data_IF_416559208942
#
_entry.id   IF_416559208942
#
_cell.length_a   1.000
_cell.length_b   1.000
_cell.length_c   1.000
_cell.angle_alpha   90.00
_cell.angle_beta   90.00
_cell.angle_gamma   90.00
#
_symmetry.space_group_name_H-M   'P 1'
#
loop_
_entity.id
_entity.type
_entity.pdbx_description
1 polymer ?
#
# COMPACT_ATOMS: atom_id res chain seq x y z
N UNK A 1 -2.11 -22.36 -0.13
CA UNK A 1 -1.88 -21.38 -0.47
C UNK A 1 -2.63 -21.55 -1.48
N UNK A 2 -3.56 -20.63 -2.05
CA UNK A 2 -4.24 -20.36 -3.26
C UNK A 2 -3.55 -19.53 -3.84
N UNK A 3 -3.19 -19.30 -4.92
CA UNK A 3 -3.02 -18.14 -5.72
C UNK A 3 -3.97 -17.49 -6.50
N UNK A 4 -4.18 -16.38 -6.53
CA UNK A 4 -5.18 -15.80 -6.59
C UNK A 4 -4.44 -13.99 -7.54
N UNK A 5 -5.28 -13.63 -8.81
CA UNK A 5 -4.97 -12.63 -9.23
C UNK A 5 -6.09 -11.40 -9.07
N UNK A 6 -5.47 -10.52 -9.02
CA UNK A 6 -6.60 -8.94 -8.77
C UNK A 6 -5.61 -8.50 -9.59
N UNK A 7 -7.06 -7.21 -10.13
CA UNK A 7 -6.77 -5.63 -10.80
C UNK A 7 -6.40 -4.70 -9.51
N UNK A 8 -6.03 -3.73 -10.00
CA UNK A 8 -6.01 -2.41 -9.02
C UNK A 8 -6.77 -1.55 -9.83
N UNK A 9 -7.50 -0.39 -9.65
CA UNK A 9 -7.53 0.37 -8.71
C UNK A 9 -8.51 -1.33 -7.96
N UNK A 10 -8.28 -1.39 -6.84
CA UNK A 10 -9.10 -2.38 -5.47
C UNK A 10 -10.86 -2.22 -5.36
N UNK A 11 -11.85 -2.76 -6.37
CA UNK A 11 -13.20 -2.84 -5.68
C UNK A 11 -12.99 -3.93 -4.38
N UNK A 12 -14.51 -3.29 -3.70
CA UNK A 12 -14.95 -4.04 -2.52
C UNK A 12 -15.36 -5.11 -2.46
N UNK A 13 -15.63 -5.79 -3.39
CA UNK A 13 -15.83 -7.62 -3.57
C UNK A 13 -14.63 -8.27 -3.55
N UNK A 14 -13.27 -8.06 -4.37
CA UNK A 14 -12.20 -8.23 -4.14
C UNK A 14 -11.29 -8.05 -2.92
N UNK A 15 -11.61 -7.18 -2.13
CA UNK A 15 -10.99 -7.05 -0.67
C UNK A 15 -12.25 -8.37 -0.05
N UNK A 16 -13.10 -8.45 0.26
CA UNK A 16 -14.06 -9.14 0.95
C UNK A 16 -13.72 -10.82 0.77
N UNK A 17 -13.23 -10.59 -0.79
CA UNK A 17 -12.90 -12.23 -1.17
C UNK A 17 -11.74 -13.06 -0.54
N UNK A 18 -10.69 -11.95 0.17
CA UNK A 18 -9.38 -12.05 0.30
C UNK A 18 -9.48 -12.45 1.46
N UNK A 19 -8.40 -13.79 1.62
CA UNK A 19 -8.36 -14.28 3.52
C UNK A 19 -6.93 -13.52 3.45
N UNK A 20 -6.60 -14.07 4.58
CA UNK A 20 -5.00 -14.18 5.51
C UNK A 20 -4.02 -15.01 4.69
N UNK A 21 -2.75 -14.97 4.18
CA UNK A 21 -2.50 -16.18 3.88
C UNK A 21 -2.55 -16.54 2.38
N UNK A 22 -3.12 -15.87 1.31
CA UNK A 22 -3.34 -16.25 0.28
C UNK A 22 -2.27 -15.55 -0.31
N UNK A 23 -1.91 -16.16 -1.45
CA UNK A 23 -0.66 -15.54 -2.51
C UNK A 23 -1.61 -14.92 -3.56
N UNK A 24 -0.89 -13.69 -3.69
CA UNK A 24 -1.89 -12.52 -4.71
C UNK A 24 -0.76 -12.01 -5.62
N UNK A 25 -1.62 -11.68 -7.14
CA UNK A 25 -0.75 -11.34 -7.89
C UNK A 25 -1.23 -10.29 -8.81
N UNK A 26 -0.77 -8.84 -8.77
CA UNK A 26 -1.51 -7.43 -8.86
C UNK A 26 -1.15 -7.49 -10.37
N UNK A 27 -2.20 -6.73 -10.78
CA UNK A 27 -2.22 -6.27 -12.26
C UNK A 27 -2.72 -4.96 -12.34
N UNK A 28 -2.00 -3.97 -12.41
CA UNK A 28 -2.88 -2.52 -12.90
C UNK A 28 -1.61 -1.46 -12.27
N UNK A 29 -2.24 -0.60 -12.21
CA UNK A 29 -1.65 1.03 -11.55
C UNK A 29 -1.00 0.54 -10.13
N UNK A 30 0.16 0.89 -9.48
CA UNK A 30 0.69 0.71 -8.05
C UNK A 30 1.20 2.03 -7.89
N UNK A 31 0.79 2.77 -6.80
CA UNK A 31 1.77 4.06 -6.56
C UNK A 31 2.61 3.61 -5.09
N UNK A 32 3.78 4.41 -5.74
CA UNK A 32 4.77 3.91 -4.49
C UNK A 32 4.99 5.22 -3.40
N UNK A 33 4.63 5.17 -2.47
CA UNK A 33 5.27 6.38 -1.42
C UNK A 33 5.58 5.33 0.02
N UNK A 34 6.79 5.98 0.65
CA UNK A 34 7.52 5.90 2.31
C UNK A 34 6.88 6.95 3.00
N UNK A 35 7.93 7.06 4.16
CA UNK A 35 7.94 7.98 5.23
C UNK A 35 7.49 9.55 4.65
N UNK A 36 8.50 10.51 4.04
CA UNK A 36 8.09 11.47 3.39
C UNK A 36 7.10 11.75 3.04
N UNK A 37 6.59 11.14 2.14
CA UNK A 37 5.34 10.91 0.81
C UNK A 37 4.31 10.92 2.61
N UNK A 38 4.06 9.55 2.64
CA UNK A 38 2.98 9.64 3.88
C UNK A 38 2.79 10.59 4.85
N UNK A 39 3.57 11.54 5.49
CA UNK A 39 4.16 12.70 6.21
C UNK A 39 3.08 13.97 5.40
N UNK A 40 3.73 14.13 4.16
CA UNK A 40 3.04 15.08 3.56
C UNK A 40 0.96 14.67 3.32
N UNK A 41 1.36 13.83 2.59
CA UNK A 41 0.07 13.71 2.69
C UNK A 41 -1.13 13.74 3.46
N UNK A 42 -0.94 13.06 4.56
CA UNK A 42 -1.36 13.37 6.21
C UNK A 42 -2.05 14.88 6.54
N UNK A 43 -0.61 15.56 6.21
CA UNK A 43 -0.38 16.70 6.79
C UNK A 43 -1.35 18.05 6.19
N UNK A 44 -1.29 17.28 4.46
CA UNK A 44 -2.33 18.40 3.45
C UNK A 44 -3.55 18.04 3.74
N UNK A 45 -4.15 16.05 4.29
CA UNK A 45 -5.59 16.02 4.29
C UNK A 45 -5.62 17.04 6.16
N UNK A 46 -4.72 17.25 6.91
CA UNK A 46 -5.36 17.98 8.02
C UNK A 46 -5.48 19.00 7.89
N UNK A 47 -4.70 19.95 7.08
CA UNK A 47 -5.19 20.91 6.41
C UNK A 47 -6.56 21.43 5.32
N UNK A 48 -7.10 20.14 4.97
CA UNK A 48 -8.12 20.48 4.52
C UNK A 48 -7.75 20.55 2.86
N UNK A 49 -6.64 20.19 2.49
CA UNK A 49 -5.99 20.16 0.88
C UNK A 49 -6.57 18.94 0.37
N UNK A 50 -6.49 19.16 -0.86
CA UNK A 50 -6.34 18.20 -1.98
C UNK A 50 -5.24 17.71 -2.19
N UNK A 51 -5.35 16.15 -1.95
CA UNK A 51 -4.04 15.42 -2.71
C UNK A 51 -3.97 15.40 -4.27
N UNK A 52 -2.50 15.19 -4.53
CA UNK A 52 -2.19 15.13 -6.18
C UNK A 52 -2.51 13.99 -6.97
N UNK A 53 -3.76 13.31 -6.45
CA UNK A 53 -4.23 12.20 -6.74
C UNK A 53 -5.10 11.39 -5.88
N UNK A 54 -5.91 10.90 -6.14
CA UNK A 54 -7.37 10.36 -5.66
C UNK A 54 -6.53 8.87 -5.41
N UNK A 55 -6.91 8.53 -3.45
CA UNK A 55 -6.74 7.49 -3.16
C UNK A 55 -7.84 6.46 -3.37
N UNK A 56 -8.71 6.91 -3.41
CA UNK A 56 -9.61 5.96 -3.85
C UNK A 56 -9.63 4.24 -4.39
N UNK A 57 -9.89 3.72 -3.71
CA UNK A 57 -9.30 1.88 -4.16
C UNK A 57 -8.42 1.60 -4.28
N UNK A 58 -7.20 2.70 -4.53
CA UNK A 58 -5.41 2.76 -4.81
C UNK A 58 -4.92 1.79 -3.72
N UNK A 59 -4.16 1.58 -4.25
CA UNK A 59 -3.17 0.37 -3.72
C UNK A 59 -1.49 1.20 -3.50
N UNK A 60 -0.92 1.68 -2.15
CA UNK A 60 0.69 2.60 -2.05
C UNK A 60 1.19 1.26 -1.73
N UNK A 61 2.73 0.85 -2.24
CA UNK A 61 3.64 0.01 -2.58
C UNK A 61 4.77 0.86 -1.60
N UNK A 62 5.29 0.13 -0.49
CA UNK A 62 6.12 0.73 0.37
C UNK A 62 7.47 0.83 -0.16
N UNK A 63 8.12 1.40 -0.98
CA UNK A 63 9.04 1.06 -1.75
C UNK A 63 9.76 2.66 -2.00
N UNK A 64 10.95 2.49 -2.20
CA UNK A 64 11.81 3.98 -2.58
C UNK A 64 13.18 2.93 -3.63
N UNK A 65 12.71 3.20 -5.43
CA UNK A 65 14.00 2.67 -6.56
C UNK A 65 14.78 2.47 -6.44
N UNK A 66 15.97 1.68 -7.06
CA UNK A 66 16.94 1.95 -6.87
C UNK A 66 17.29 3.01 -8.57
N UNK A 67 18.67 3.56 -8.78
CA UNK A 67 18.24 4.13 -10.56
C UNK A 67 18.38 2.91 -11.14
N UNK A 68 17.17 3.33 -12.16
CA UNK A 68 17.19 2.10 -13.39
C UNK A 68 18.58 2.01 -14.34
N UNK A 69 19.33 0.64 -14.33
CA UNK A 69 20.23 0.41 -15.42
C UNK A 69 19.97 0.53 -16.90
N UNK A 70 20.37 1.21 -17.72
CA UNK A 70 20.48 1.11 -19.40
C UNK A 70 19.68 0.09 -20.01
N UNK A 71 18.72 0.25 -20.47
CA UNK A 71 17.48 -0.27 -20.88
C UNK A 71 16.27 -1.11 -20.09
N UNK A 72 16.30 -0.69 -18.62
CA UNK A 72 15.07 -0.94 -17.69
C UNK A 72 14.75 -0.08 -17.47
N UNK A 73 13.31 -0.05 -17.16
CA UNK A 73 12.01 0.59 -16.87
C UNK A 73 12.48 1.27 -15.27
N UNK A 74 12.85 0.00 -14.35
CA UNK A 74 12.78 0.52 -12.53
C UNK A 74 13.99 -0.19 -12.23
N UNK A 75 14.93 0.46 -11.51
CA UNK A 75 15.90 -0.02 -11.19
C UNK A 75 14.92 -1.16 -10.15
N UNK A 76 16.03 -1.65 -8.64
CA UNK A 76 15.69 -2.66 -7.83
C UNK A 76 14.62 -1.62 -6.78
N UNK A 77 13.44 -2.81 -7.11
CA UNK A 77 11.88 -2.10 -6.27
C UNK A 77 11.36 -3.14 -5.24
N UNK A 78 12.15 -3.42 -4.08
CA UNK A 78 11.87 -4.21 -2.91
C UNK A 78 11.39 -3.69 -1.92
N UNK A 79 10.57 -4.63 -0.80
CA UNK A 79 10.01 -3.54 0.03
C UNK A 79 10.85 -3.17 1.39
N UNK A 80 10.06 -1.73 1.99
CA UNK A 80 10.31 -1.54 2.69
C UNK A 80 9.74 -1.78 4.24
N UNK A 81 10.07 -1.34 5.73
CA UNK A 81 9.49 -1.95 6.57
C UNK A 81 8.16 -1.27 6.87
N UNK A 82 6.89 -1.99 7.13
CA UNK A 82 5.59 -1.04 6.94
C UNK A 82 5.26 -0.20 8.12
N UNK A 83 5.93 -1.03 9.77
CA UNK A 83 5.87 0.11 10.77
C UNK A 83 5.99 0.97 10.86
N UNK A 84 7.25 1.46 9.81
CA UNK A 84 7.67 3.20 9.88
C UNK A 84 6.27 4.33 9.54
N UNK A 85 5.03 3.62 8.94
CA UNK A 85 3.92 4.53 8.33
C UNK A 85 2.71 4.24 9.15
N UNK A 86 2.68 3.47 10.17
CA UNK A 86 1.68 3.00 11.07
C UNK A 86 0.71 3.92 11.48
N UNK A 87 1.59 4.98 12.03
CA UNK A 87 1.28 6.22 12.66
C UNK A 87 -0.03 7.00 11.39
N UNK A 88 0.88 7.16 10.42
CA UNK A 88 -0.55 7.76 8.85
C UNK A 88 -1.16 6.89 7.90
N UNK A 89 -0.95 5.59 8.58
CA UNK A 89 -1.76 4.83 7.20
C UNK A 89 -3.37 4.78 7.45
N UNK A 90 -3.88 4.55 9.36
CA UNK A 90 -4.78 5.18 9.40
C UNK A 90 -6.00 5.81 8.76
N UNK A 91 -5.46 7.04 8.67
CA UNK A 91 -5.27 8.43 8.42
C UNK A 91 -5.75 8.66 7.00
N UNK A 92 -5.14 7.62 6.26
CA UNK A 92 -4.85 7.54 3.93
C UNK A 92 -5.89 6.49 4.17
N UNK A 93 -6.01 5.56 4.96
CA UNK A 93 -7.06 4.49 5.08
C UNK A 93 -8.42 5.32 5.16
N UNK A 94 -8.97 6.11 6.01
CA UNK A 94 -9.63 7.05 5.99
C UNK A 94 -10.40 8.10 5.10
N UNK A 95 -9.20 8.06 4.54
CA UNK A 95 -8.93 8.79 2.93
C UNK A 95 -9.34 8.00 1.62
N UNK A 96 -9.42 6.62 1.75
CA UNK A 96 -10.03 5.97 0.76
C UNK A 96 -8.94 5.11 0.15
N UNK A 97 -7.48 4.85 0.94
CA UNK A 97 -6.24 4.00 0.56
C UNK A 97 -7.21 2.59 1.01
N UNK A 98 -6.83 1.79 0.15
CA UNK A 98 -7.50 0.44 -0.23
C UNK A 98 -6.29 -1.01 0.28
N UNK A 99 -5.53 -0.24 -0.19
CA UNK A 99 -4.09 -1.60 -0.75
C UNK A 99 -3.05 -0.78 0.03
N UNK A 100 -2.29 -2.04 0.86
CA UNK A 100 -0.70 -1.10 1.34
C UNK A 100 0.28 -2.89 0.88
N UNK A 101 1.02 -2.31 0.49
CA UNK A 101 2.63 -3.37 -0.03
C UNK A 101 3.84 -3.01 0.78
N UNK A 102 3.99 -3.83 2.02
CA UNK A 102 5.24 -3.84 2.44
C UNK A 102 5.64 -4.52 2.99
N UNK A 103 6.94 -4.46 4.13
CA UNK A 103 7.29 -6.12 4.87
C UNK A 103 7.21 -5.59 6.40
N UNK A 104 7.02 -6.96 7.19
CA UNK A 104 7.17 -6.51 8.66
C UNK A 104 5.13 -6.47 8.89
N UNK A 105 5.88 -6.62 10.00
CA UNK A 105 4.18 -6.78 10.98
C UNK A 105 3.50 -5.57 11.14
N UNK A 106 2.53 -4.80 11.50
CA UNK A 106 1.43 -3.53 11.74
C UNK A 106 1.26 -3.61 13.23
N UNK A 107 1.11 -2.26 13.77
CA UNK A 107 0.51 -2.27 14.51
C UNK A 107 -1.00 -1.92 15.10
N UNK A 108 -1.25 -2.68 16.09
CA UNK A 108 -2.88 -2.85 16.53
C UNK A 108 -3.79 -1.84 16.04
N UNK A 109 -3.79 -0.50 15.73
CA UNK A 109 -4.47 0.62 15.54
C UNK A 109 -4.36 0.64 13.61
N UNK A 110 -3.34 -0.08 13.05
CA UNK A 110 -3.48 -0.08 11.65
C UNK A 110 -4.38 -1.09 11.42
N UNK A 111 -4.34 -2.56 12.39
CA UNK A 111 -5.07 -3.82 12.46
C UNK A 111 -6.84 -3.12 12.34
N UNK A 112 -7.30 -2.24 13.04
CA UNK A 112 -8.42 -2.09 13.06
C UNK A 112 -8.59 -1.13 12.10
N UNK A 113 -8.16 0.02 11.83
CA UNK A 113 -7.97 0.59 10.28
C UNK A 113 -8.69 -0.34 9.69
N UNK A 114 -7.61 -1.25 9.16
CA UNK A 114 -8.13 -2.08 8.16
C UNK A 114 -9.53 -2.57 8.32
N UNK A 115 -9.99 -3.29 9.07
CA UNK A 115 -11.23 -3.66 9.30
C UNK A 115 -12.41 -2.72 9.36
N UNK A 116 -11.90 -1.51 10.02
CA UNK A 116 -13.27 -0.43 9.73
C UNK A 116 -12.86 -0.03 7.92
N UNK A 117 -11.77 -0.07 7.70
CA UNK A 117 -12.29 0.66 6.14
C UNK A 117 -12.12 -0.20 4.89
N UNK A 118 -12.23 -1.32 5.46
CA UNK A 118 -12.15 -2.63 4.29
C UNK A 118 -11.07 -2.64 3.44
N UNK A 119 -9.91 -2.27 4.06
CA UNK A 119 -8.46 -2.35 3.47
C UNK A 119 -7.96 -4.04 3.45
N UNK A 120 -6.39 -4.09 2.63
CA UNK A 120 -6.22 -4.75 2.97
C UNK A 120 -4.42 -4.78 2.73
N UNK A 121 -3.54 -5.64 3.43
CA UNK A 121 -2.01 -5.96 4.04
C UNK A 121 -1.76 -6.63 2.87
N UNK A 122 -0.49 -6.36 2.04
CA UNK A 122 -0.14 -7.04 1.18
C UNK A 122 1.49 -7.23 1.64
N UNK A 123 1.91 -8.95 2.50
CA UNK A 123 3.37 -9.01 2.98
C UNK A 123 4.19 -9.25 1.44
N UNK A 124 5.00 -8.33 1.06
CA UNK A 124 5.79 -8.41 -0.03
C UNK A 124 7.45 -9.32 0.84
N UNK A 125 7.37 -10.22 -0.13
CA UNK A 125 9.07 -10.58 -0.13
C UNK A 125 10.01 -10.04 0.06
N UNK A 126 10.87 -10.03 0.97
CA UNK A 126 11.75 -8.17 1.64
C UNK A 126 13.02 -9.46 0.78
N UNK A 127 13.92 -8.30 -0.04
CA UNK A 127 15.07 -8.65 0.12
C UNK A 127 15.59 -9.42 -1.98
N UNK A 128 14.03 -9.93 -2.08
CA UNK A 128 13.61 -9.99 -3.96
C UNK A 128 13.94 -8.85 -4.31
N UNK A 129 14.64 -7.51 -4.55
CA UNK A 129 14.39 -6.11 -4.70
C UNK A 129 15.69 -5.96 -5.60
#
# INVERSE_FOLDING_TARGET
MKAISIRSPLDEQTIESLKTGDQVFITGVIYTARDAAHKRMVEALEKGEKLPFDLTNQIIYYMGPTPARPGQVVGSAGPTTSGRMDSYAPRLMAAGLKGMIGKGNRSQAVRDAIRKYKAVYFAAIGGAG
#
